data_IF_579838664746
#
_entry.id   IF_579838664746
#
_cell.length_a   1.000
_cell.length_b   1.000
_cell.length_c   1.000
_cell.angle_alpha   90.00
_cell.angle_beta   90.00
_cell.angle_gamma   90.00
#
_symmetry.space_group_name_H-M   'P 1'
#
loop_
_entity.id
_entity.type
_entity.pdbx_description
1 polymer ?
#
# COMPACT_ATOMS: atom_id res chain seq x y z
N UNK A 1 -17.50 52.77 -26.81
CA UNK A 1 -16.79 53.23 -25.11
C UNK A 1 -16.87 51.87 -23.93
N UNK A 2 -15.98 50.91 -24.00
CA UNK A 2 -15.87 50.23 -22.93
C UNK A 2 -15.05 50.70 -21.54
N UNK A 3 -15.63 50.66 -20.43
CA UNK A 3 -14.83 50.86 -19.43
C UNK A 3 -14.18 49.55 -18.77
N UNK A 4 -12.77 50.19 -18.71
CA UNK A 4 -12.16 49.69 -17.51
C UNK A 4 -11.93 48.44 -16.41
N UNK A 5 -10.62 47.34 -17.25
CA UNK A 5 -10.54 46.47 -16.10
C UNK A 5 -8.94 46.85 -16.06
N UNK A 6 -8.78 47.30 -14.41
CA UNK A 6 -7.47 47.44 -13.81
C UNK A 6 -6.61 46.24 -13.67
N UNK A 7 -5.52 46.45 -14.18
CA UNK A 7 -3.98 44.97 -14.08
C UNK A 7 -3.73 45.31 -12.36
N UNK A 8 -3.43 44.18 -12.39
CA UNK A 8 -2.38 44.28 -10.96
C UNK A 8 -1.70 43.19 -11.32
N UNK A 9 -0.18 43.61 -11.18
CA UNK A 9 0.99 43.67 -12.05
C UNK A 9 1.49 42.27 -11.46
N UNK A 10 2.22 41.14 -12.49
CA UNK A 10 3.36 40.17 -12.34
C UNK A 10 3.90 40.80 -12.46
N UNK A 11 5.48 40.91 -11.67
CA UNK A 11 6.50 40.92 -11.84
C UNK A 11 7.13 38.93 -11.90
N UNK A 12 8.10 39.06 -12.87
CA UNK A 12 9.22 38.40 -13.35
C UNK A 12 9.79 38.30 -12.38
N UNK A 13 10.94 37.28 -12.17
CA UNK A 13 12.21 37.38 -12.37
C UNK A 13 12.86 35.77 -12.42
N UNK A 14 13.01 35.17 -13.52
CA UNK A 14 13.89 34.91 -14.39
C UNK A 14 14.62 32.85 -13.90
N UNK A 15 15.00 32.65 -14.28
CA UNK A 15 15.56 31.34 -14.75
C UNK A 15 17.18 31.47 -14.51
N UNK A 16 18.38 30.79 -14.20
CA UNK A 16 19.49 30.04 -14.07
C UNK A 16 20.30 30.06 -13.39
N UNK A 17 21.01 28.65 -13.36
CA UNK A 17 22.18 28.02 -13.17
C UNK A 17 22.42 27.64 -11.34
N UNK A 18 22.90 26.67 -10.99
CA UNK A 18 24.05 25.76 -11.51
C UNK A 18 24.10 24.61 -10.45
N UNK A 19 24.62 23.36 -10.95
CA UNK A 19 24.81 22.01 -10.68
C UNK A 19 26.02 22.40 -9.73
N UNK A 20 25.76 21.57 -8.50
CA UNK A 20 27.49 20.51 -7.81
C UNK A 20 26.58 19.19 -7.22
N UNK A 21 27.23 18.32 -8.04
CA UNK A 21 27.13 16.95 -7.55
C UNK A 21 27.94 16.33 -6.45
N UNK A 22 26.78 15.63 -5.51
CA UNK A 22 27.72 14.61 -4.38
C UNK A 22 27.26 13.50 -4.40
N UNK A 23 27.82 12.66 -4.70
CA UNK A 23 27.09 11.08 -4.72
C UNK A 23 26.96 10.49 -2.71
N UNK A 24 26.41 9.92 -3.00
CA UNK A 24 26.87 8.46 -2.35
C UNK A 24 25.45 7.30 -1.73
N UNK A 25 25.85 5.97 -2.27
CA UNK A 25 25.49 5.07 -1.39
C UNK A 25 23.62 4.83 -0.84
N UNK A 26 22.95 3.90 -2.00
CA UNK A 26 22.58 2.72 -1.17
C UNK A 26 22.08 2.29 0.23
N UNK A 27 20.70 2.44 0.26
CA UNK A 27 20.37 1.01 2.06
C UNK A 27 19.28 0.81 1.16
N UNK A 28 18.40 -0.26 1.09
CA UNK A 28 17.11 -0.84 0.87
C UNK A 28 16.29 -0.49 2.60
N UNK A 29 15.18 -0.67 2.05
CA UNK A 29 14.20 -1.09 2.72
C UNK A 29 13.41 -1.77 4.24
N UNK A 30 13.15 -0.39 4.40
CA UNK A 30 12.14 -0.57 6.19
C UNK A 30 10.74 -1.29 5.75
N UNK A 31 10.67 -2.46 6.35
CA UNK A 31 9.47 -3.11 6.10
C UNK A 31 8.69 -2.84 7.24
N UNK A 32 7.55 -1.89 7.30
CA UNK A 32 6.34 -1.78 8.57
C UNK A 32 5.76 -2.89 8.65
N UNK A 33 6.18 -3.52 9.97
CA UNK A 33 5.07 -4.63 10.54
C UNK A 33 3.66 -4.66 10.05
N UNK A 34 2.45 -5.60 10.10
CA UNK A 34 1.45 -5.53 10.35
C UNK A 34 1.35 -6.64 11.63
N UNK A 35 0.83 -6.87 13.02
CA UNK A 35 0.91 -7.24 13.93
C UNK A 35 -0.35 -8.37 13.69
N UNK A 36 0.12 -9.58 14.05
CA UNK A 36 -0.52 -11.02 13.70
C UNK A 36 -0.86 -11.51 14.87
N UNK A 37 -1.94 -11.77 15.94
CA UNK A 37 -1.79 -12.34 17.46
C UNK A 37 -0.99 -13.61 17.51
N UNK A 38 -0.40 -13.44 18.94
CA UNK A 38 0.47 -14.34 19.35
C UNK A 38 -0.34 -15.51 20.83
N UNK A 39 -0.99 -16.08 20.32
CA UNK A 39 -2.23 -16.95 21.04
C UNK A 39 -2.30 -18.33 20.30
N UNK A 40 -1.52 -18.74 19.66
CA UNK A 40 -1.73 -20.77 19.75
C UNK A 40 -0.25 -21.17 19.39
N UNK A 41 0.85 -20.80 19.32
CA UNK A 41 2.06 -21.05 19.00
C UNK A 41 2.89 -22.02 20.38
N UNK A 42 1.94 -21.15 22.03
CA UNK A 42 3.22 -21.04 22.85
C UNK A 42 2.49 -22.78 24.12
N UNK A 43 1.77 -23.36 23.14
CA UNK A 43 1.46 -24.87 24.33
C UNK A 43 1.93 -25.99 23.38
N UNK A 44 2.46 -25.71 22.66
CA UNK A 44 3.19 -27.12 21.77
C UNK A 44 5.01 -27.08 21.59
N UNK A 45 5.30 -26.03 22.31
CA UNK A 45 6.52 -26.30 23.00
C UNK A 45 6.92 -26.78 24.12
N UNK A 46 6.08 -26.82 25.08
CA UNK A 46 6.62 -27.32 26.59
C UNK A 46 6.48 -28.51 26.57
N UNK A 47 5.77 -29.40 25.55
CA UNK A 47 5.32 -30.79 25.56
C UNK A 47 6.43 -31.78 24.99
N UNK A 48 7.34 -30.83 23.90
CA UNK A 48 8.75 -32.10 23.81
C UNK A 48 9.93 -31.46 24.22
N UNK A 49 9.77 -30.57 25.37
CA UNK A 49 10.91 -30.38 26.43
C UNK A 49 10.57 -31.29 27.34
N UNK A 50 9.99 -31.79 28.09
CA UNK A 50 9.04 -32.83 28.80
C UNK A 50 9.98 -34.08 28.41
N UNK A 51 9.49 -34.59 27.58
CA UNK A 51 9.93 -36.29 27.00
C UNK A 51 11.45 -36.48 26.71
N UNK A 52 12.56 -35.52 26.67
CA UNK A 52 13.61 -35.59 26.65
C UNK A 52 14.44 -35.64 27.99
N UNK A 53 13.65 -35.41 28.89
CA UNK A 53 14.08 -34.85 30.79
C UNK A 53 13.65 -36.87 30.87
N UNK A 54 12.93 -37.30 30.50
CA UNK A 54 12.67 -39.20 31.23
C UNK A 54 13.54 -40.08 30.52
N UNK A 55 14.33 -39.80 29.13
CA UNK A 55 15.28 -41.19 29.20
C UNK A 55 16.26 -41.61 29.83
N UNK A 56 16.13 -42.32 30.81
CA UNK A 56 17.15 -43.11 31.21
C UNK A 56 18.76 -42.90 30.66
N UNK A 57 19.93 -42.45 31.32
CA UNK A 57 21.11 -42.50 30.98
C UNK A 57 21.85 -43.53 29.70
N UNK A 58 21.58 -44.74 30.47
CA UNK A 58 21.54 -46.16 29.59
C UNK A 58 21.09 -46.33 28.01
N UNK A 59 19.99 -45.65 27.91
CA UNK A 59 19.70 -45.46 26.34
C UNK A 59 19.81 -44.34 25.17
N UNK A 60 20.55 -43.76 26.25
CA UNK A 60 21.45 -42.56 25.02
C UNK A 60 22.49 -43.02 24.36
N UNK A 61 23.32 -43.87 25.20
CA UNK A 61 24.54 -44.76 24.84
C UNK A 61 24.05 -45.34 23.83
N UNK A 62 23.24 -45.91 23.66
CA UNK A 62 22.73 -47.65 22.75
C UNK A 62 22.14 -47.01 21.15
N UNK A 63 21.36 -45.07 21.30
CA UNK A 63 21.23 -44.90 20.23
C UNK A 63 22.50 -44.21 19.83
N UNK A 64 23.52 -43.91 20.29
CA UNK A 64 24.30 -43.04 20.07
C UNK A 64 25.40 -44.28 19.14
N UNK A 65 25.62 -45.44 20.02
CA UNK A 65 26.47 -46.81 19.24
C UNK A 65 25.67 -47.07 18.23
N UNK A 66 24.08 -47.28 17.87
CA UNK A 66 23.56 -47.48 16.59
C UNK A 66 23.42 -46.66 15.73
N UNK A 67 23.96 -45.01 15.69
CA UNK A 67 23.54 -43.89 15.26
C UNK A 67 25.74 -44.43 14.53
N UNK A 68 26.52 -44.60 15.30
CA UNK A 68 27.72 -44.78 14.85
C UNK A 68 28.01 -45.87 13.79
N UNK A 69 26.95 -47.05 14.27
CA UNK A 69 27.23 -48.58 13.07
C UNK A 69 26.33 -48.00 11.76
N UNK A 70 25.41 -47.25 11.82
CA UNK A 70 24.30 -47.08 10.64
C UNK A 70 25.47 -46.12 9.57
N UNK A 71 26.29 -45.55 10.22
CA UNK A 71 27.32 -44.11 9.78
C UNK A 71 28.41 -45.11 8.98
N UNK A 72 29.01 -46.16 9.59
CA UNK A 72 29.90 -47.06 9.55
C UNK A 72 29.10 -47.78 7.46
N UNK A 73 28.35 -48.57 7.80
CA UNK A 73 27.50 -49.03 6.82
C UNK A 73 27.07 -48.13 5.54
N UNK A 74 27.69 -47.25 5.15
CA UNK A 74 27.27 -46.32 4.16
C UNK A 74 28.07 -45.27 3.38
N UNK A 75 29.44 -46.16 3.68
CA UNK A 75 30.41 -45.55 3.02
C UNK A 75 30.69 -46.77 1.84
N UNK A 76 29.70 -46.68 0.49
CA UNK A 76 29.77 -47.59 -0.72
C UNK A 76 30.89 -46.48 -1.33
N UNK A 77 31.73 -47.09 -2.74
CA UNK A 77 32.51 -46.60 -3.68
C UNK A 77 32.27 -45.20 -4.44
N UNK A 78 32.40 -44.42 -4.47
CA UNK A 78 32.53 -43.34 -5.95
C UNK A 78 32.49 -43.92 -7.09
N UNK A 79 31.28 -44.45 -7.47
CA UNK A 79 32.05 -44.32 -9.20
C UNK A 79 30.52 -44.10 -9.89
N UNK A 80 30.00 -43.15 -10.74
CA UNK A 80 28.93 -42.83 -11.74
C UNK A 80 28.02 -42.25 -11.37
N UNK A 81 27.92 -40.83 -10.32
CA UNK A 81 27.16 -40.00 -10.31
C UNK A 81 27.61 -38.91 -10.79
N UNK A 82 28.94 -37.80 -11.18
CA UNK A 82 29.49 -36.85 -11.36
C UNK A 82 28.84 -36.21 -12.37
N UNK A 83 28.38 -36.73 -13.48
CA UNK A 83 27.99 -36.34 -15.03
C UNK A 83 26.57 -35.93 -14.74
N UNK A 84 25.68 -36.14 -13.51
CA UNK A 84 24.34 -35.40 -13.47
C UNK A 84 24.16 -34.62 -13.11
N UNK A 85 25.27 -33.51 -12.61
CA UNK A 85 25.17 -32.30 -11.72
C UNK A 85 25.76 -31.04 -12.43
N UNK A 86 26.17 -31.09 -14.02
CA UNK A 86 26.38 -29.82 -14.64
C UNK A 86 25.99 -29.88 -15.54
N UNK A 87 23.96 -30.09 -15.46
CA UNK A 87 23.18 -30.15 -16.06
C UNK A 87 22.06 -28.82 -15.43
N UNK A 88 22.57 -28.29 -14.32
CA UNK A 88 21.89 -27.07 -14.12
C UNK A 88 21.73 -25.62 -14.36
N UNK A 89 22.79 -25.25 -15.20
CA UNK A 89 22.93 -24.07 -15.61
C UNK A 89 21.93 -24.10 -16.96
N UNK A 90 20.81 -24.55 -16.72
CA UNK A 90 19.73 -24.01 -17.83
C UNK A 90 19.15 -22.45 -17.51
N UNK A 91 19.88 -22.61 -18.74
CA UNK A 91 20.22 -20.86 -19.41
C UNK A 91 18.74 -19.78 -19.25
N UNK A 92 18.51 -19.18 -18.08
CA UNK A 92 17.67 -18.53 -18.00
C UNK A 92 17.30 -17.39 -18.71
N UNK A 93 15.95 -17.88 -18.94
CA UNK A 93 15.73 -17.24 -20.41
C UNK A 93 15.49 -15.63 -19.79
N UNK A 94 16.27 -14.80 -21.00
CA UNK A 94 16.39 -13.52 -21.06
C UNK A 94 15.44 -13.23 -21.90
N UNK A 95 15.09 -11.40 -22.02
CA UNK A 95 14.07 -10.62 -22.18
C UNK A 95 14.24 -9.67 -22.50
N UNK A 96 13.55 -9.43 -23.42
CA UNK A 96 13.46 -8.23 -24.49
C UNK A 96 12.18 -6.80 -23.94
N UNK A 97 12.48 -5.89 -23.99
CA UNK A 97 11.23 -5.30 -24.50
C UNK A 97 10.84 -5.21 -25.64
N UNK A 98 9.43 -5.28 -25.82
CA UNK A 98 8.70 -5.10 -27.03
C UNK A 98 8.04 -3.76 -27.63
N UNK A 99 9.21 -2.66 -26.78
CA UNK A 99 8.39 -1.42 -27.48
C UNK A 99 9.74 -0.77 -27.71
N UNK A 100 9.87 0.66 -28.35
CA UNK A 100 11.11 1.15 -28.98
C UNK A 100 11.78 1.98 -27.49
N UNK A 101 10.99 2.28 -26.68
CA UNK A 101 11.64 3.16 -25.44
C UNK A 101 12.38 1.80 -25.04
N UNK A 102 13.28 1.56 -24.15
CA UNK A 102 14.76 1.08 -23.72
C UNK A 102 14.89 1.17 -22.39
N UNK A 103 14.23 2.41 -21.83
CA UNK A 103 14.61 2.86 -20.46
C UNK A 103 13.58 2.55 -19.67
N UNK A 104 13.85 2.58 -18.14
CA UNK A 104 12.95 1.88 -17.00
C UNK A 104 12.53 3.42 -16.47
N UNK A 105 11.63 3.71 -17.81
CA UNK A 105 11.02 5.04 -16.81
C UNK A 105 9.60 4.68 -16.13
N UNK A 106 9.13 5.47 -15.51
CA UNK A 106 7.46 5.47 -14.59
C UNK A 106 6.38 4.99 -15.78
N UNK A 107 6.51 5.02 -17.09
CA UNK A 107 5.68 4.79 -17.77
C UNK A 107 5.72 3.40 -18.70
N UNK A 108 7.36 2.75 -18.44
CA UNK A 108 7.53 1.85 -18.95
C UNK A 108 7.70 0.71 -17.96
N UNK A 109 7.05 1.00 -16.98
CA UNK A 109 6.32 -0.66 -15.85
C UNK A 109 6.01 -2.17 -16.89
N UNK A 110 6.64 -3.47 -16.34
CA UNK A 110 6.52 -4.43 -17.19
C UNK A 110 5.98 -5.21 -15.69
N UNK A 111 5.21 -6.31 -16.12
CA UNK A 111 4.78 -7.42 -15.48
C UNK A 111 5.15 -8.91 -16.28
N UNK A 112 5.84 -10.03 -15.94
CA UNK A 112 5.83 -10.94 -16.37
C UNK A 112 4.94 -11.97 -16.88
N UNK A 113 4.63 -12.55 -17.74
CA UNK A 113 3.59 -13.59 -17.82
C UNK A 113 3.85 -14.50 -18.61
N UNK A 114 4.10 -15.87 -18.21
CA UNK A 114 3.73 -17.22 -19.18
C UNK A 114 2.75 -17.06 -20.24
N UNK A 115 2.96 -17.28 -21.38
CA UNK A 115 1.83 -17.79 -22.17
C UNK A 115 1.87 -19.25 -22.25
N UNK A 116 0.31 -19.32 -22.78
CA UNK A 116 0.14 -20.88 -22.97
C UNK A 116 1.31 -21.37 -24.20
N UNK A 117 2.05 -20.72 -24.81
CA UNK A 117 2.54 -21.76 -25.21
C UNK A 117 4.34 -21.75 -24.57
N UNK A 118 4.16 -22.00 -23.26
CA UNK A 118 5.20 -21.60 -22.57
C UNK A 118 6.27 -20.38 -22.65
N UNK A 119 6.19 -19.15 -22.85
CA UNK A 119 7.16 -18.23 -22.78
C UNK A 119 6.58 -17.20 -21.96
N UNK A 120 8.19 -16.80 -21.20
CA UNK A 120 8.15 -15.90 -20.39
C UNK A 120 7.93 -14.65 -21.57
N UNK A 121 6.90 -13.49 -21.03
CA UNK A 121 6.60 -12.41 -22.10
C UNK A 121 6.54 -10.88 -21.03
N UNK A 122 7.37 -9.63 -21.47
CA UNK A 122 6.91 -8.91 -20.70
C UNK A 122 5.32 -7.96 -21.14
N UNK A 123 4.69 -7.97 -20.32
CA UNK A 123 3.10 -7.23 -20.53
C UNK A 123 3.76 -6.03 -19.61
N UNK A 124 3.15 -5.06 -20.45
CA UNK A 124 3.21 -3.31 -20.09
C UNK A 124 2.10 -3.40 -19.20
N UNK A 125 2.31 -2.76 -18.12
CA UNK A 125 1.26 -2.48 -17.10
C UNK A 125 0.44 -0.60 -16.85
N UNK A 126 -0.21 -0.56 -16.80
CA UNK A 126 -0.97 0.83 -16.69
C UNK A 126 -0.59 1.29 -15.33
N UNK A 127 -0.64 2.48 -15.54
CA UNK A 127 -0.52 3.24 -13.91
C UNK A 127 -1.49 2.92 -12.54
N UNK A 128 -1.46 2.72 -11.89
CA UNK A 128 -2.47 2.63 -10.71
C UNK A 128 -3.31 3.85 -10.77
N UNK A 129 -4.54 3.53 -10.35
CA UNK A 129 -5.43 4.91 -10.08
C UNK A 129 -5.15 4.66 -8.60
N UNK A 130 -5.75 6.29 -8.13
CA UNK A 130 -6.21 6.22 -7.02
C UNK A 130 -7.56 6.89 -6.56
N UNK A 131 -8.11 6.43 -5.49
CA UNK A 131 -9.17 7.15 -5.40
C UNK A 131 -9.34 8.46 -3.93
N UNK A 132 -10.84 8.80 -4.54
CA UNK A 132 -10.50 10.63 -4.38
C UNK A 132 -10.22 10.66 -3.13
N UNK A 133 -9.44 12.32 -2.59
CA UNK A 133 -9.45 12.14 -1.79
C UNK A 133 -11.03 13.24 -0.75
N UNK A 134 -11.12 13.25 0.36
CA UNK A 134 -11.78 13.98 0.94
C UNK A 134 -11.48 15.45 0.69
N UNK A 135 -13.30 16.02 0.44
CA UNK A 135 -12.79 17.72 0.05
C UNK A 135 -12.90 18.30 1.26
N UNK A 136 -13.13 17.74 2.42
CA UNK A 136 -13.03 18.59 3.34
C UNK A 136 -11.75 19.34 3.67
N UNK A 137 -10.73 18.77 2.84
CA UNK A 137 -8.82 19.19 3.11
C UNK A 137 -8.58 18.89 4.53
N UNK A 138 -9.12 18.30 5.58
CA UNK A 138 -8.57 17.33 7.18
C UNK A 138 -8.26 16.35 7.02
N UNK A 139 -9.25 15.47 6.86
CA UNK A 139 -9.28 13.84 6.35
C UNK A 139 -7.64 13.36 5.38
N UNK A 140 -7.02 12.56 5.98
CA UNK A 140 -5.70 11.99 5.05
C UNK A 140 -6.27 11.07 4.31
N UNK A 141 -7.58 10.62 4.69
CA UNK A 141 -7.70 9.19 4.06
C UNK A 141 -8.57 8.97 3.02
N UNK A 142 -8.71 8.61 1.93
CA UNK A 142 -9.13 8.05 0.58
C UNK A 142 -10.78 7.49 0.81
N UNK A 143 -11.54 8.74 0.09
CA UNK A 143 -12.69 7.74 0.29
C UNK A 143 -13.56 5.87 -0.05
N UNK A 144 -14.14 5.67 0.77
CA UNK A 144 -14.67 4.38 0.27
C UNK A 144 -15.73 4.28 -0.71
N UNK A 145 -15.92 3.12 -1.31
CA UNK A 145 -17.23 2.95 -2.20
C UNK A 145 -16.86 3.43 -3.40
N UNK A 146 -16.04 4.00 -3.99
CA UNK A 146 -15.32 4.79 -5.39
C UNK A 146 -14.66 4.07 -5.58
N UNK A 147 -14.11 3.56 -6.55
CA UNK A 147 -13.46 2.54 -7.39
C UNK A 147 -12.00 3.22 -7.55
N UNK A 148 -10.54 3.09 -7.40
CA UNK A 148 -9.40 3.54 -7.66
C UNK A 148 -8.75 3.35 -8.85
N UNK A 149 -9.64 3.95 -10.71
CA UNK A 149 -9.28 4.00 -11.41
C UNK A 149 -8.53 5.21 -12.36
N UNK A 150 -7.89 4.82 -13.38
CA UNK A 150 -7.56 6.40 -14.18
C UNK A 150 -8.57 7.10 -14.14
N UNK A 151 -9.00 8.09 -14.97
CA UNK A 151 -9.62 9.21 -15.16
C UNK A 151 -10.33 8.41 -16.71
N UNK A 152 -9.78 8.28 -17.37
CA UNK A 152 -10.53 7.86 -18.70
C UNK A 152 -11.13 6.63 -18.68
N UNK A 153 -10.74 5.52 -17.63
CA UNK A 153 -11.37 4.57 -17.18
C UNK A 153 -12.55 5.32 -16.64
N UNK A 154 -12.39 5.80 -15.37
CA UNK A 154 -13.69 6.49 -14.25
C UNK A 154 -14.64 7.25 -15.31
N UNK A 155 -14.29 8.30 -16.09
CA UNK A 155 -15.51 7.97 -17.69
C UNK A 155 -16.11 7.25 -18.22
N UNK A 156 -15.46 5.84 -17.91
CA UNK A 156 -16.62 4.91 -18.97
C UNK A 156 -17.01 3.72 -17.93
N UNK A 157 -16.97 4.16 -16.37
CA UNK A 157 -18.07 3.43 -15.77
C UNK A 157 -19.16 3.72 -15.24
N UNK A 158 -20.11 3.07 -14.89
CA UNK A 158 -21.59 3.63 -14.25
C UNK A 158 -21.57 4.27 -13.48
N UNK A 159 -22.67 4.92 -12.77
CA UNK A 159 -22.68 5.69 -11.96
C UNK A 159 -22.12 5.34 -10.66
N UNK A 160 -23.31 4.23 -10.35
CA UNK A 160 -22.78 3.62 -9.10
C UNK A 160 -21.42 3.67 -8.69
N UNK A 161 -20.89 3.33 -9.49
CA UNK A 161 -19.00 2.51 -9.45
C UNK A 161 -18.19 4.19 -8.97
N UNK A 162 -19.44 5.47 -9.08
CA UNK A 162 -18.52 6.63 -8.90
C UNK A 162 -18.74 7.40 -8.04
N UNK A 163 -19.86 7.20 -7.35
CA UNK A 163 -20.69 7.84 -6.04
C UNK A 163 -20.90 6.79 -4.85
N UNK A 164 -20.96 7.43 -3.69
CA UNK A 164 -21.90 6.81 -2.77
C UNK A 164 -23.18 7.22 -2.07
N UNK A 165 -24.39 6.69 -2.38
CA UNK A 165 -25.68 7.07 -2.35
C UNK A 165 -25.76 7.93 -0.89
N UNK A 166 -25.65 9.20 -0.93
CA UNK A 166 -25.22 9.92 0.26
C UNK A 166 -25.68 11.20 -0.10
N UNK A 167 -26.12 12.37 0.86
CA UNK A 167 -25.13 13.69 0.43
C UNK A 167 -23.67 13.98 0.34
N UNK A 168 -23.03 14.64 -0.37
CA UNK A 168 -21.66 14.97 -0.79
C UNK A 168 -20.80 13.51 -0.89
N UNK A 169 -21.99 12.30 -1.46
CA UNK A 169 -21.34 11.34 -1.54
C UNK A 169 -20.40 10.70 -2.63
N UNK A 170 -18.58 10.89 -2.68
CA UNK A 170 -18.11 10.67 -3.47
C UNK A 170 -17.36 11.48 -3.28
N UNK A 171 -17.39 13.05 -2.60
CA UNK A 171 -16.63 14.05 -2.70
C UNK A 171 -16.24 14.34 -1.08
N UNK A 172 -17.48 14.03 -0.03
CA UNK A 172 -17.21 14.23 1.24
C UNK A 172 -16.66 13.00 2.08
N UNK A 173 -16.19 12.52 3.06
CA UNK A 173 -16.06 11.88 4.11
C UNK A 173 -17.56 11.41 5.09
N UNK A 174 -17.95 10.79 5.65
CA UNK A 174 -19.22 10.44 6.35
C UNK A 174 -18.93 11.12 7.51
N UNK A 175 -17.64 10.97 8.11
CA UNK A 175 -17.33 11.99 9.14
C UNK A 175 -17.80 13.70 9.23
N UNK A 176 -17.28 13.91 8.27
CA UNK A 176 -17.18 15.08 8.08
C UNK A 176 -18.63 15.60 7.77
N UNK A 177 -19.60 15.00 6.94
CA UNK A 177 -20.62 15.20 6.65
C UNK A 177 -21.14 15.35 7.82
N UNK A 178 -21.24 14.08 8.91
CA UNK A 178 -22.22 14.50 10.04
C UNK A 178 -21.55 15.96 11.01
N UNK A 179 -20.73 15.74 11.22
CA UNK A 179 -19.87 17.21 11.19
C UNK A 179 -20.64 18.60 11.35
N UNK A 180 -20.89 18.97 9.76
CA UNK A 180 -21.44 19.79 8.79
C UNK A 180 -22.87 19.92 8.91
N UNK A 181 -23.26 18.73 9.57
CA UNK A 181 -24.95 18.43 9.84
C UNK A 181 -25.15 19.63 11.03
N UNK A 182 -24.70 18.84 12.36
CA UNK A 182 -24.90 19.44 13.22
C UNK A 182 -24.02 21.14 14.00
N UNK A 183 -23.44 20.95 13.21
CA UNK A 183 -22.67 22.39 13.40
C UNK A 183 -23.67 23.36 12.64
N UNK A 184 -24.19 23.18 11.31
CA UNK A 184 -24.74 24.00 10.54
C UNK A 184 -26.24 24.27 11.81
N UNK A 185 -26.73 23.32 11.52
CA UNK A 185 -27.71 23.16 13.11
C UNK A 185 -28.08 24.06 14.36
N UNK A 186 -26.58 23.44 14.82
CA UNK A 186 -26.39 24.16 16.17
C UNK A 186 -26.16 25.55 15.82
N UNK A 187 -25.58 26.08 15.14
CA UNK A 187 -25.31 27.80 14.65
C UNK A 187 -26.63 28.57 14.29
N UNK A 188 -27.73 27.87 13.58
CA UNK A 188 -28.83 28.10 13.29
C UNK A 188 -29.70 28.18 14.34
N UNK A 189 -29.85 27.10 15.16
CA UNK A 189 -30.11 27.56 16.51
C UNK A 189 -29.63 28.80 17.35
N UNK A 190 -28.46 28.51 17.83
CA UNK A 190 -27.92 29.77 18.40
C UNK A 190 -28.27 31.19 17.62
N UNK A 191 -28.18 31.32 16.58
CA UNK A 191 -28.87 33.03 15.69
C UNK A 191 -29.84 32.78 16.39
N UNK A 192 -31.29 32.05 16.21
CA UNK A 192 -32.67 32.30 16.55
C UNK A 192 -32.19 32.38 18.35
N UNK A 193 -31.56 31.98 18.72
CA UNK A 193 -31.78 32.52 20.67
C UNK A 193 -31.29 34.13 20.61
N UNK A 194 -30.36 34.09 20.02
CA UNK A 194 -29.33 35.46 20.06
C UNK A 194 -30.55 36.47 19.56
N UNK A 195 -31.31 35.63 18.38
CA UNK A 195 -32.67 37.16 18.01
C UNK A 195 -33.85 37.52 18.62
N UNK A 196 -33.82 36.43 19.69
CA UNK A 196 -34.94 36.70 20.61
C UNK A 196 -34.35 37.07 21.79
N UNK A 197 -33.40 37.15 22.18
CA UNK A 197 -32.82 37.70 23.46
C UNK A 197 -32.43 38.94 23.14
N UNK A 198 -32.13 39.41 21.89
CA UNK A 198 -32.14 40.79 21.48
C UNK A 198 -33.15 41.46 21.19
N UNK A 199 -34.14 40.88 21.08
CA UNK A 199 -35.78 41.57 20.91
C UNK A 199 -36.06 41.46 22.43
N UNK A 200 -36.61 40.41 23.32
CA UNK A 200 -36.62 40.62 24.52
C UNK A 200 -35.62 41.85 24.84
N UNK A 201 -34.70 42.10 25.22
CA UNK A 201 -33.86 42.84 25.83
C UNK A 201 -34.28 44.47 25.40
N UNK A 202 -34.90 44.86 23.94
CA UNK A 202 -35.36 46.38 23.71
C UNK A 202 -36.79 46.27 24.17
N UNK A 203 -37.65 45.41 24.33
CA UNK A 203 -38.81 45.05 24.55
C UNK A 203 -39.19 45.56 25.96
N UNK A 204 -37.89 45.17 27.08
CA UNK A 204 -37.66 45.86 28.31
C UNK A 204 -37.84 46.95 28.59
N UNK A 205 -36.16 47.89 27.50
CA UNK A 205 -36.03 48.64 27.58
C UNK A 205 -37.07 49.97 27.12
N UNK A 206 -37.74 50.10 26.30
CA UNK A 206 -38.91 50.36 25.88
C UNK A 206 -39.86 50.66 26.77
N UNK A 207 -40.03 49.39 27.90
CA UNK A 207 -40.89 49.90 28.84
C UNK A 207 -40.25 50.43 30.28
#
# INVERSE_FOLDING_TARGET
MPRQAEQVRFSELDWSNTTVSRNNMSRPGVLLSLDIPEQSLSRNIKHTELRAKIMSKPQLKLAKQLKMQVAQLTKGPSSSLEDSELSAFRMVQRLTYRRRLSYNTASNKTRLSRTPGNRIVYLYTKKVGKAPKSACGVCPGRLRGVRAVRPKVLMRLSKTKKHVSRAYGGSMCAKCVRDRIKRAFLIEEQKIVVKVLKAQAQSQKAK
#
